data_IF_831442027570
#
_entry.id   IF_831442027570
#
_cell.length_a   1.000
_cell.length_b   1.000
_cell.length_c   1.000
_cell.angle_alpha   90.00
_cell.angle_beta   90.00
_cell.angle_gamma   90.00
#
_symmetry.space_group_name_H-M   'P 1'
#
loop_
_entity.id
_entity.type
_entity.pdbx_description
1 polymer ?
#
# COMPACT_ATOMS: atom_id res chain seq x y z
N UNK A 1 -18.76 -18.54 -2.52
CA UNK A 1 -17.68 -18.17 -3.54
C UNK A 1 -16.32 -18.17 -2.52
N UNK A 2 -15.71 -19.20 -2.97
CA UNK A 2 -14.34 -19.68 -2.11
C UNK A 2 -13.34 -18.60 -3.15
N UNK A 3 -12.91 -17.75 -2.48
CA UNK A 3 -11.31 -16.97 -2.32
C UNK A 3 -10.57 -17.58 -2.43
N UNK A 4 -9.94 -17.85 -3.60
CA UNK A 4 -8.47 -18.11 -3.73
C UNK A 4 -7.66 -17.56 -2.31
N UNK A 5 -7.37 -18.75 -1.12
CA UNK A 5 -6.41 -18.18 -0.29
C UNK A 5 -5.26 -17.88 -0.29
N UNK A 6 -4.87 -17.27 -0.31
CA UNK A 6 -3.23 -16.43 -0.59
C UNK A 6 -3.03 -16.32 0.84
N UNK A 7 -2.26 -16.99 0.81
CA UNK A 7 -1.69 -17.12 2.38
C UNK A 7 -0.66 -16.03 2.43
N UNK A 8 -1.12 -14.58 3.02
CA UNK A 8 -0.14 -13.59 3.67
C UNK A 8 0.42 -14.17 4.55
N UNK A 9 1.75 -13.45 4.97
CA UNK A 9 2.14 -13.64 6.48
C UNK A 9 1.49 -12.19 7.38
N UNK A 10 1.51 -12.35 8.48
CA UNK A 10 1.09 -11.21 9.03
C UNK A 10 1.77 -10.00 8.80
N UNK A 11 3.10 -9.74 8.82
CA UNK A 11 3.94 -8.59 8.22
C UNK A 11 3.65 -7.96 7.25
N UNK A 12 3.23 -9.50 5.46
CA UNK A 12 2.95 -8.96 4.30
C UNK A 12 1.76 -8.43 4.45
N UNK A 13 0.63 -8.63 5.87
CA UNK A 13 -1.07 -8.02 5.41
C UNK A 13 -1.04 -6.77 6.37
N UNK A 14 0.67 -6.89 7.25
CA UNK A 14 0.58 -5.32 7.82
C UNK A 14 0.73 -4.24 6.65
N UNK A 15 1.95 -4.94 6.10
CA UNK A 15 2.69 -3.65 4.84
C UNK A 15 1.26 -3.72 3.73
N UNK A 16 0.51 -4.73 3.43
CA UNK A 16 -0.62 -4.71 2.32
C UNK A 16 -1.45 -3.25 3.03
N UNK A 17 -1.81 -3.35 3.96
CA UNK A 17 -3.12 -2.56 4.61
C UNK A 17 -2.14 -0.95 4.64
N UNK A 18 -1.19 -0.64 5.56
CA UNK A 18 -0.84 0.53 5.18
C UNK A 18 -0.51 1.18 3.75
N UNK A 19 0.13 0.34 2.76
CA UNK A 19 0.40 0.72 1.78
C UNK A 19 -1.07 1.12 0.99
N UNK A 20 -2.01 0.29 1.13
CA UNK A 20 -3.26 0.48 0.47
C UNK A 20 -4.02 1.98 0.78
N UNK A 21 -3.32 2.65 2.08
CA UNK A 21 -3.49 4.37 2.60
C UNK A 21 -2.72 5.02 1.69
N UNK A 22 -2.07 4.37 0.68
CA UNK A 22 -1.19 5.78 -0.20
C UNK A 22 0.41 6.21 0.38
N UNK A 23 0.58 5.81 1.41
CA UNK A 23 1.87 5.63 2.18
C UNK A 23 2.98 5.19 1.25
N UNK A 24 4.30 5.94 1.60
CA UNK A 24 5.42 5.65 1.08
C UNK A 24 6.58 4.60 1.31
N UNK A 25 7.02 4.11 0.81
CA UNK A 25 7.76 3.00 1.57
C UNK A 25 8.67 3.49 2.86
N UNK A 26 9.34 4.92 3.06
CA UNK A 26 9.28 5.34 4.23
C UNK A 26 8.80 5.65 5.52
N UNK A 27 7.18 5.64 4.88
CA UNK A 27 6.18 5.12 6.42
C UNK A 27 5.35 4.39 6.62
N UNK A 28 6.38 3.11 5.37
CA UNK A 28 5.70 1.97 5.78
C UNK A 28 6.53 1.61 7.00
N UNK A 29 7.67 1.81 6.49
CA UNK A 29 8.94 1.30 7.59
C UNK A 29 8.82 1.73 8.65
N UNK A 30 8.71 3.50 8.71
CA UNK A 30 8.68 3.94 9.91
C UNK A 30 7.46 3.44 10.53
N UNK A 31 6.20 3.20 10.55
CA UNK A 31 4.93 3.03 10.91
C UNK A 31 5.41 0.95 11.32
N UNK A 32 5.93 0.39 10.96
CA UNK A 32 6.28 -1.27 10.89
C UNK A 32 8.01 -1.19 12.14
N UNK A 33 8.32 0.12 12.15
CA UNK A 33 9.22 -0.08 12.94
C UNK A 33 10.81 -0.78 12.42
N UNK A 34 10.76 -1.31 10.81
CA UNK A 34 11.68 -1.51 10.54
C UNK A 34 12.64 -0.83 8.96
N UNK A 35 13.74 -1.43 8.70
CA UNK A 35 14.05 -0.56 7.94
C UNK A 35 13.50 -0.21 6.44
N UNK A 36 13.82 0.42 5.29
CA UNK A 36 12.87 0.47 3.95
C UNK A 36 13.52 -0.45 3.02
N UNK A 37 14.76 -1.09 3.14
CA UNK A 37 15.13 -1.98 2.24
C UNK A 37 14.31 -3.68 2.77
N UNK A 38 14.34 -3.25 3.56
CA UNK A 38 13.46 -4.57 4.38
C UNK A 38 11.59 -4.54 4.07
N UNK A 39 11.17 -3.52 4.05
CA UNK A 39 10.02 -3.16 3.63
C UNK A 39 9.95 -3.31 1.89
N UNK A 40 10.90 -2.73 0.83
CA UNK A 40 11.05 -3.44 -0.83
C UNK A 40 10.89 -4.82 -0.69
N UNK A 41 11.76 -5.70 -0.01
CA UNK A 41 11.64 -7.22 0.28
C UNK A 41 10.26 -7.71 0.76
N UNK A 42 9.84 -7.16 1.57
CA UNK A 42 7.87 -7.08 1.47
C UNK A 42 7.38 -6.93 1.08
N UNK A 43 7.28 -5.44 0.03
CA UNK A 43 6.68 -5.93 -1.06
C UNK A 43 6.93 -5.92 -2.18
N UNK A 44 7.92 -6.79 -2.50
CA UNK A 44 8.53 -7.95 -3.75
C UNK A 44 7.84 -8.81 -3.81
N UNK A 45 7.88 -9.91 -1.83
CA UNK A 45 7.48 -10.84 -1.91
C UNK A 45 5.62 -11.07 -1.77
N UNK A 46 5.28 -9.83 -1.71
CA UNK A 46 3.71 -9.76 -1.60
C UNK A 46 3.07 -9.47 -3.24
N UNK A 47 4.20 -8.83 -4.21
CA UNK A 47 3.37 -9.15 -5.89
C UNK A 47 4.47 -10.11 -6.17
N UNK A 48 5.16 -11.35 -6.06
CA UNK A 48 5.05 -12.33 -6.24
C UNK A 48 4.11 -13.02 -5.59
N UNK A 49 3.59 -13.01 -4.51
CA UNK A 49 2.48 -13.91 -4.36
C UNK A 49 0.89 -13.66 -5.01
N UNK A 50 0.80 -12.41 -5.05
CA UNK A 50 -0.26 -11.59 -5.51
C UNK A 50 -0.68 -11.79 -7.64
N UNK A 51 0.80 -11.76 -8.30
CA UNK A 51 0.86 -11.77 -9.21
C UNK A 51 0.94 -10.23 -10.08
N UNK A 52 1.21 -9.58 -9.10
CA UNK A 52 0.78 -7.76 -9.04
C UNK A 52 2.18 -7.39 -9.76
N UNK A 53 2.03 -6.97 -11.16
CA UNK A 53 3.17 -6.28 -11.91
C UNK A 53 3.42 -4.84 -11.23
N UNK A 54 2.75 -4.13 -10.53
CA UNK A 54 3.06 -2.94 -9.68
C UNK A 54 2.30 -2.86 -8.33
N UNK A 55 2.90 -2.05 -7.24
CA UNK A 55 2.13 -1.81 -5.92
C UNK A 55 0.69 -1.00 -6.37
N UNK A 56 0.27 -0.56 -6.90
CA UNK A 56 -1.32 -0.52 -7.32
C UNK A 56 -2.23 -1.70 -7.61
N UNK A 57 -1.66 -2.46 -8.82
CA UNK A 57 -2.16 -3.55 -8.69
C UNK A 57 -2.32 -4.52 -7.37
N UNK A 58 -0.97 -4.70 -6.85
CA UNK A 58 -0.80 -5.45 -5.90
C UNK A 58 -1.97 -5.27 -4.52
N UNK A 59 -2.39 -3.70 -3.95
CA UNK A 59 -3.44 -3.16 -3.41
C UNK A 59 -5.03 -3.90 -3.68
N UNK A 60 -4.96 -3.23 -5.42
CA UNK A 60 -6.59 -3.83 -5.69
C UNK A 60 -6.43 -5.22 -5.82
N UNK A 61 -5.65 -6.02 -6.29
CA UNK A 61 -5.86 -7.46 -6.04
C UNK A 61 -5.94 -7.83 -4.32
N UNK A 62 -5.23 -7.24 -3.46
CA UNK A 62 -5.59 -7.77 -2.27
C UNK A 62 -6.79 -7.44 -1.87
N UNK A 63 -7.45 -6.40 -2.53
CA UNK A 63 -9.26 -5.83 -1.85
C UNK A 63 -10.13 -6.71 -2.61
N UNK A 64 -9.77 -6.81 -4.23
CA UNK A 64 -10.70 -8.10 -4.50
C UNK A 64 -10.35 -9.66 -4.10
N UNK A 65 -9.34 -9.82 -3.53
CA UNK A 65 -9.16 -10.82 -3.02
C UNK A 65 -10.04 -11.38 -1.35
N UNK A 66 -10.00 -9.51 -1.12
CA UNK A 66 -10.59 -9.72 0.47
C UNK A 66 -9.44 -9.86 1.69
N UNK A 67 -8.14 -9.47 0.87
CA UNK A 67 -7.47 -9.99 2.04
C UNK A 67 -7.06 -8.16 3.13
N UNK A 68 -7.45 -7.40 2.24
CA UNK A 68 -8.00 -6.24 3.56
C UNK A 68 -9.29 -5.60 2.91
N UNK A 69 -9.74 -4.98 3.81
CA UNK A 69 -11.11 -4.62 3.95
C UNK A 69 -11.59 -2.96 3.20
N UNK A 70 -12.69 -2.86 2.86
CA UNK A 70 -12.55 -1.00 2.07
C UNK A 70 -13.00 -0.96 3.27
N UNK A 71 -13.95 -0.76 4.22
CA UNK A 71 -13.79 -0.09 5.79
C UNK A 71 -12.37 0.32 6.24
N UNK A 72 -11.24 -0.34 5.65
CA UNK A 72 -9.61 -0.26 6.18
C UNK A 72 -8.95 1.04 5.20
N UNK A 73 -9.24 1.07 4.52
CA UNK A 73 -9.01 2.09 3.28
C UNK A 73 -9.84 3.45 3.59
N UNK A 74 -8.77 4.69 4.20
CA UNK A 74 -9.31 5.80 4.75
C UNK A 74 -9.74 6.21 3.03
N UNK A 75 -11.39 5.77 2.71
CA UNK A 75 -12.39 6.87 1.78
C UNK A 75 -12.01 8.12 1.84
N UNK A 76 -11.36 8.66 2.97
CA UNK A 76 -11.24 10.15 2.86
C UNK A 76 -10.55 10.67 1.87
N UNK A 77 -11.13 11.33 1.29
CA UNK A 77 -10.56 12.85 0.51
C UNK A 77 -9.28 12.94 0.54
N UNK A 78 -8.15 12.22 -0.57
CA UNK A 78 -6.28 12.45 -0.61
C UNK A 78 -6.27 13.83 0.70
N UNK A 79 -7.28 15.12 0.28
CA UNK A 79 -6.97 16.50 0.47
C UNK A 79 -7.03 16.37 2.06
N UNK A 80 -7.39 15.71 2.76
CA UNK A 80 -7.66 15.82 4.39
C UNK A 80 -6.40 14.94 5.14
N UNK A 81 -5.58 14.20 4.93
CA UNK A 81 -4.72 13.60 4.91
C UNK A 81 -3.27 14.69 4.86
N UNK A 82 -2.86 15.42 6.25
CA UNK A 82 -1.60 15.98 6.23
C UNK A 82 -0.23 15.02 5.93
N UNK A 83 -0.31 14.13 6.13
CA UNK A 83 1.26 13.20 5.50
C UNK A 83 1.11 13.16 3.59
N UNK A 84 0.03 12.66 3.00
CA UNK A 84 -0.75 12.80 1.83
C UNK A 84 -0.31 13.77 0.71
N UNK A 85 -1.13 14.67 1.34
CA UNK A 85 -1.27 16.51 0.84
C UNK A 85 0.00 17.31 0.33
N UNK A 86 0.73 17.07 1.35
CA UNK A 86 2.01 17.45 1.06
C UNK A 86 2.82 16.86 0.09
N UNK A 87 2.90 15.68 -0.57
CA UNK A 87 3.15 15.43 -1.73
C UNK A 87 3.00 15.24 -2.82
N UNK A 88 1.37 15.59 -3.17
CA UNK A 88 0.72 15.98 -4.22
C UNK A 88 0.78 17.74 -4.95
N UNK A 89 1.08 18.47 -3.59
CA UNK A 89 1.21 19.37 -4.00
C UNK A 89 2.27 19.96 -4.84
N UNK A 90 3.81 19.18 -4.53
CA UNK A 90 4.80 19.40 -4.67
C UNK A 90 5.16 18.89 -6.44
N UNK A 91 4.31 17.73 -6.85
CA UNK A 91 4.11 16.85 -7.63
C UNK A 91 3.37 18.17 -9.31
N UNK A 92 2.38 18.36 -8.58
CA UNK A 92 1.26 19.44 -9.50
C UNK A 92 2.32 20.54 -9.62
N UNK A 93 2.90 20.82 -8.74
CA UNK A 93 3.74 22.42 -9.47
C UNK A 93 4.77 22.24 -10.29
N UNK A 94 5.29 20.59 -10.75
CA UNK A 94 6.29 20.23 -11.73
C UNK A 94 5.71 19.89 -13.48
N UNK A 95 4.10 19.76 -13.45
CA UNK A 95 3.33 19.13 -14.12
C UNK A 95 2.52 20.45 -14.93
N UNK A 96 3.22 21.74 -14.63
CA UNK A 96 2.72 22.93 -15.87
C UNK A 96 4.05 23.51 -16.10
N UNK A 97 4.71 23.35 -16.05
CA UNK A 97 6.14 24.02 -16.87
C UNK A 97 6.18 23.28 -18.07
#
# INVERSE_FOLDING_TARGET
MSGTTVRLTEREREVLRIMAGGATDAEIAHSCGIAVATVHTHVNALRRKLRAPNRTTAVVHGLVLGLIALDQLPLTCPFTQPAVAARWHSRLSQATG
#
